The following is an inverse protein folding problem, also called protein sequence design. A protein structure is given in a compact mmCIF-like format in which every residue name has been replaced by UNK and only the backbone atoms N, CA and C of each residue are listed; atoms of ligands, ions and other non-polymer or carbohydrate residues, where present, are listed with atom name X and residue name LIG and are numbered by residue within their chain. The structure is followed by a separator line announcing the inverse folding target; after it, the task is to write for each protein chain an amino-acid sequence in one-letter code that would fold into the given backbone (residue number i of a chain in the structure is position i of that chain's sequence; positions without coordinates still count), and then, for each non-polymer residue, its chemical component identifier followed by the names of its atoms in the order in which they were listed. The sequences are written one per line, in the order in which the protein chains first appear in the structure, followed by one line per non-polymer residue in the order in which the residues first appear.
data_IF_501027798823
#
_entry.id   IF_501027798823
#
_cell.length_a   1.000
_cell.length_b   1.000
_cell.length_c   1.000
_cell.angle_alpha   90.00
_cell.angle_beta   90.00
_cell.angle_gamma   90.00
#
_symmetry.space_group_name_H-M   'P 1'
#
loop_
_entity.id
_entity.type
_entity.pdbx_description
1 polymer ?
#
# COMPACT_ATOMS: atom_id res chain seq x y z
N UNK A 1 3.66 12.28 -8.44
CA UNK A 1 2.96 11.51 -7.46
C UNK A 1 2.57 9.68 -8.00
N UNK A 2 1.68 10.12 -9.16
CA UNK A 2 0.41 8.64 -9.34
C UNK A 2 2.08 8.16 -10.24
N UNK A 3 2.72 8.68 -10.73
CA UNK A 3 4.08 7.85 -11.92
C UNK A 3 4.90 7.31 -11.06
N UNK A 4 4.82 7.80 -9.94
CA UNK A 4 5.62 6.67 -8.56
C UNK A 4 5.21 5.67 -7.84
N UNK A 5 4.04 6.22 -7.32
CA UNK A 5 3.48 5.24 -7.02
C UNK A 5 2.82 3.75 -8.07
N UNK A 6 2.85 3.96 -9.15
CA UNK A 6 2.55 3.00 -10.15
C UNK A 6 3.86 2.36 -10.43
N UNK A 7 4.85 3.24 -9.94
CA UNK A 7 6.46 2.60 -10.29
C UNK A 7 7.00 1.49 -9.18
N UNK A 8 6.09 1.89 -8.11
CA UNK A 8 6.65 1.12 -6.46
C UNK A 8 5.48 0.28 -6.65
N UNK A 9 4.02 -0.25 -7.17
CA UNK A 9 3.23 -1.01 -7.58
C UNK A 9 3.66 -2.19 -7.96
N UNK A 10 4.43 -1.75 -9.37
CA UNK A 10 4.93 -2.56 -10.66
C UNK A 10 5.93 -3.43 -9.41
N UNK A 11 6.86 -2.58 -9.09
CA UNK A 11 7.83 -3.28 -8.54
C UNK A 11 7.64 -4.26 -7.64
N UNK A 12 6.83 -3.98 -6.80
CA UNK A 12 6.45 -5.25 -5.91
C UNK A 12 5.48 -6.09 -6.42
N UNK A 13 5.02 -6.00 -7.77
CA UNK A 13 4.27 -7.27 -8.28
C UNK A 13 5.33 -7.99 -9.68
N UNK A 14 6.33 -7.50 -9.70
CA UNK A 14 7.55 -8.51 -10.30
C UNK A 14 8.29 -8.82 -9.30
N UNK A 15 8.50 -8.71 -8.14
CA UNK A 15 9.23 -9.43 -7.25
C UNK A 15 8.29 -10.52 -6.67
N UNK A 16 7.35 -10.29 -6.25
CA UNK A 16 6.19 -11.23 -6.14
C UNK A 16 5.93 -12.49 -7.18
N UNK A 17 6.06 -12.02 -8.37
CA UNK A 17 6.04 -12.85 -9.31
C UNK A 17 7.23 -14.14 -9.75
N UNK A 18 8.35 -13.31 -9.12
CA UNK A 18 9.71 -13.89 -9.44
C UNK A 18 9.82 -15.15 -7.88
N UNK A 19 9.16 -14.40 -6.80
CA UNK A 19 8.81 -15.38 -6.07
C UNK A 19 7.82 -16.74 -5.77
N UNK A 20 6.78 -16.49 -7.08
CA UNK A 20 5.59 -17.61 -7.26
C UNK A 20 6.46 -18.30 -8.47
N UNK A 21 7.22 -17.81 -9.09
CA UNK A 21 7.52 -18.53 -9.87
C UNK A 21 8.77 -19.52 -9.83
N UNK A 22 9.61 -18.70 -8.54
CA UNK A 22 10.61 -19.65 -8.02
C UNK A 22 10.01 -21.01 -6.69
N UNK A 23 8.97 -20.59 -6.63
CA UNK A 23 7.99 -22.33 -5.77
C UNK A 23 7.51 -22.46 -6.78
N UNK A 24 7.05 -22.22 -7.52
CA UNK A 24 6.39 -23.23 -8.77
C UNK A 24 7.53 -24.20 -8.85
N UNK A 25 8.65 -23.70 -9.34
CA UNK A 25 9.58 -24.54 -9.55
C UNK A 25 10.63 -25.39 -8.60
N UNK A 26 9.91 -24.94 -7.14
CA UNK A 26 10.26 -26.00 -6.01
C UNK A 26 9.45 -26.74 -6.27
N UNK A 27 7.93 -27.20 -6.59
CA UNK A 27 7.11 -27.37 -6.47
C UNK A 27 6.80 -28.74 -7.18
N UNK A 28 7.51 -28.05 -8.62
CA UNK A 28 7.82 -29.52 -10.03
C UNK A 28 8.99 -30.24 -9.86
N UNK A 29 9.80 -29.72 -9.28
CA UNK A 29 10.89 -30.50 -8.86
C UNK A 29 10.80 -31.76 -7.85
N UNK A 30 10.01 -31.17 -6.89
CA UNK A 30 9.61 -32.19 -5.66
C UNK A 30 8.64 -33.05 -6.70
N UNK A 31 7.02 -33.05 -7.04
CA UNK A 31 6.56 -34.00 -7.98
C UNK A 31 7.30 -34.70 -9.08
N UNK A 32 8.43 -34.38 -9.61
CA UNK A 32 9.20 -35.17 -10.21
C UNK A 32 10.15 -36.42 -9.77
N UNK A 33 10.34 -36.23 -8.66
CA UNK A 33 11.33 -36.53 -7.76
C UNK A 33 10.93 -38.00 -6.82
N UNK A 34 9.21 -37.94 -6.46
CA UNK A 34 8.98 -39.07 -5.88
C UNK A 34 9.00 -40.38 -6.43
N UNK A 35 9.49 -40.62 -7.43
CA UNK A 35 9.40 -41.84 -7.93
C UNK A 35 11.22 -42.66 -8.43
N UNK A 36 11.78 -41.82 -7.42
CA UNK A 36 13.30 -42.18 -6.66
C UNK A 36 14.42 -41.33 -5.94
N UNK A 37 14.63 -42.14 -5.17
CA UNK A 37 15.04 -41.81 -3.53
C UNK A 37 15.03 -39.73 -3.25
N UNK A 38 14.65 -39.35 -2.50
CA UNK A 38 15.40 -38.05 -2.04
C UNK A 38 16.36 -37.47 -1.86
N UNK A 39 17.08 -36.70 -2.92
CA UNK A 39 18.43 -35.93 -2.67
C UNK A 39 18.06 -34.66 -1.98
N UNK A 40 17.85 -34.47 -0.89
CA UNK A 40 17.79 -33.07 -0.19
C UNK A 40 18.75 -31.88 -0.29
N UNK A 41 19.73 -32.11 -0.72
CA UNK A 41 20.87 -31.84 -1.52
C UNK A 41 20.99 -30.82 -2.50
N UNK A 42 19.93 -31.18 -3.04
CA UNK A 42 19.55 -30.58 -4.63
C UNK A 42 18.73 -29.35 -4.63
N UNK A 43 17.89 -28.95 -3.53
CA UNK A 43 16.84 -28.55 -3.11
C UNK A 43 17.23 -27.36 -2.49
N UNK A 44 18.25 -27.36 -1.47
CA UNK A 44 18.77 -26.09 -0.84
C UNK A 44 19.45 -25.12 -1.27
N UNK A 45 19.87 -25.34 -2.70
CA UNK A 45 19.61 -23.87 -3.27
C UNK A 45 18.88 -23.02 -3.95
N UNK A 46 17.73 -23.89 -4.24
CA UNK A 46 16.47 -22.95 -4.60
C UNK A 46 15.79 -22.97 -3.60
N UNK A 47 15.85 -23.60 -2.25
CA UNK A 47 14.54 -23.45 -0.81
C UNK A 47 15.54 -21.57 -0.66
N UNK A 48 17.17 -21.83 -0.29
CA UNK A 48 17.45 -20.82 0.05
C UNK A 48 17.58 -19.26 -0.92
N UNK A 49 17.16 -19.53 -2.07
CA UNK A 49 16.57 -18.71 -2.91
C UNK A 49 15.37 -18.04 -2.96
N UNK A 50 14.29 -18.90 -2.55
CA UNK A 50 12.97 -18.76 -2.41
C UNK A 50 12.99 -17.24 -0.82
N UNK A 51 13.72 -18.02 0.19
CA UNK A 51 14.07 -17.59 1.69
C UNK A 51 14.15 -15.78 1.31
N UNK A 52 15.59 -15.94 0.11
CA UNK A 52 15.50 -14.60 -0.63
C UNK A 52 14.98 -13.58 -1.02
N UNK A 53 13.90 -14.65 -1.69
CA UNK A 53 13.21 -13.48 -2.81
C UNK A 53 12.20 -13.61 -1.59
N UNK A 54 11.63 -14.21 -0.36
CA UNK A 54 10.50 -13.84 0.29
C UNK A 54 10.72 -12.30 1.01
N UNK A 55 12.10 -11.81 1.58
CA UNK A 55 12.82 -11.22 2.15
C UNK A 55 12.54 -9.93 1.55
N UNK A 56 13.18 -10.14 -0.10
CA UNK A 56 12.60 -8.87 -0.62
C UNK A 56 11.27 -8.23 -0.85
N UNK A 57 10.90 -9.73 -1.23
CA UNK A 57 8.87 -9.11 -1.14
C UNK A 57 8.59 -8.27 -0.10
N UNK A 58 8.80 -8.45 1.05
CA UNK A 58 8.32 -8.21 2.69
C UNK A 58 8.80 -6.87 2.69
N UNK A 59 10.29 -6.69 2.14
CA UNK A 59 10.46 -5.53 2.13
C UNK A 59 10.22 -4.41 1.19
N UNK A 60 9.59 -5.18 0.04
CA UNK A 60 9.27 -4.13 -1.08
C UNK A 60 7.68 -3.66 -0.49
N UNK A 61 7.36 -4.73 0.19
CA UNK A 61 5.62 -4.19 0.28
C UNK A 61 5.50 -3.18 1.84
N UNK A 62 6.87 -3.41 2.64
CA UNK A 62 6.87 -2.24 3.55
C UNK A 62 7.32 -1.21 2.66
N UNK A 63 8.05 -0.51 1.83
CA UNK A 63 8.39 0.39 1.13
C UNK A 63 7.42 0.72 0.39
N UNK A 64 6.56 0.11 -0.19
CA UNK A 64 5.32 0.49 -0.61
C UNK A 64 3.95 1.27 0.78
N UNK A 65 3.80 0.44 1.44
CA UNK A 65 2.99 0.71 2.56
C UNK A 65 3.44 2.12 2.88
N UNK A 66 4.97 1.94 3.28
CA UNK A 66 5.33 3.25 3.81
C UNK A 66 5.60 4.88 2.85
N UNK A 67 5.43 4.22 1.46
CA UNK A 67 4.80 5.44 0.56
C UNK A 67 3.50 5.77 0.71
N UNK A 68 2.87 4.78 0.79
CA UNK A 68 1.25 5.21 1.06
C UNK A 68 1.05 6.04 2.38
N UNK A 69 1.92 5.99 3.58
CA UNK A 69 1.61 6.40 4.37
C UNK A 69 2.13 7.56 4.50
N UNK A 70 3.36 7.89 4.01
CA UNK A 70 3.95 9.49 3.96
C UNK A 70 3.12 10.34 3.14
N UNK A 71 2.66 9.36 2.04
CA UNK A 71 1.63 10.34 0.81
C UNK A 71 0.10 10.97 1.90
N UNK A 72 -0.27 10.16 2.46
CA UNK A 72 -1.39 10.44 3.44
C UNK A 72 -1.19 11.48 4.68
N UNK A 73 0.03 10.75 5.58
CA UNK A 73 0.14 12.05 6.51
C UNK A 73 0.24 13.05 6.25
N UNK A 74 1.10 13.35 5.09
CA UNK A 74 1.46 14.67 4.08
C UNK A 74 0.10 15.57 3.78
N UNK A 75 -1.05 14.62 3.24
CA UNK A 75 -2.19 15.22 2.66
C UNK A 75 -2.84 15.90 4.12
N UNK A 76 -2.97 15.23 5.03
CA UNK A 76 -3.65 15.06 6.44
C UNK A 76 -3.09 16.09 6.99
N UNK A 77 -1.86 16.19 6.88
CA UNK A 77 -0.68 17.84 7.67
C UNK A 77 -1.74 18.97 7.13
N UNK A 78 -1.52 19.25 5.60
CA UNK A 78 -1.26 20.29 5.13
C UNK A 78 -3.31 20.64 4.71
N UNK A 79 -3.79 19.47 4.75
CA UNK A 79 -5.32 19.94 5.19
C UNK A 79 -5.81 20.17 6.47
N UNK A 80 -5.21 20.04 7.43
CA UNK A 80 -5.62 20.54 8.75
C UNK A 80 -4.89 21.38 9.13
N UNK A 81 -3.89 22.03 8.33
CA UNK A 81 -3.19 23.46 8.60
C UNK A 81 -4.30 24.31 7.82
N UNK A 82 -4.37 24.06 6.70
CA UNK A 82 -5.72 24.75 5.99
C UNK A 82 -7.35 25.08 6.97
N UNK A 83 -7.25 24.11 7.33
CA UNK A 83 -8.30 23.97 8.06
C UNK A 83 -8.65 24.70 9.31
N UNK A 84 -7.49 24.80 10.16
CA UNK A 84 -7.04 25.34 11.14
C UNK A 84 -7.00 26.71 11.34
N UNK A 85 -6.50 26.96 9.84
CA UNK A 85 -6.09 28.27 9.61
C UNK A 85 -7.41 29.22 9.11
N UNK A 86 -8.01 28.56 8.66
CA UNK A 86 -9.76 29.28 7.89
C UNK A 86 -10.46 29.25 9.23
N UNK A 87 -10.64 28.14 10.13
CA UNK A 87 -11.35 28.49 11.76
C UNK A 87 -10.36 29.38 12.51
N UNK A 88 -9.53 29.66 12.69
CA UNK A 88 -8.51 31.08 13.34
C UNK A 88 -8.73 32.33 12.70
N UNK A 89 -8.90 32.03 11.18
CA UNK A 89 -8.97 33.59 10.16
C UNK A 89 -10.64 34.08 9.99
N UNK A 90 -11.38 32.87 10.12
CA UNK A 90 -13.09 33.21 9.80
C UNK A 90 -13.09 33.19 8.49
N UNK A 91 -12.40 32.74 8.06
CA UNK A 91 -12.21 33.08 6.43
C UNK A 91 -12.79 31.51 6.17
N UNK A 92 -13.48 31.58 4.35
CA UNK A 92 -14.24 30.24 3.86
C UNK A 92 -13.15 29.13 3.69
N UNK A 93 -13.45 27.94 4.72
CA UNK A 93 -12.58 26.64 4.14
C UNK A 93 -13.07 26.42 2.58
N UNK A 94 -13.90 26.42 1.84
CA UNK A 94 -14.43 26.07 0.39
C UNK A 94 -13.59 26.83 -0.26
N UNK A 95 -12.01 26.57 -0.47
CA UNK A 95 -11.16 27.83 -1.53
C UNK A 95 -11.14 26.52 -2.73
N UNK A 96 -10.61 27.16 -3.77
CA UNK A 96 -9.96 26.37 -5.10
C UNK A 96 -9.13 25.39 -4.88
N UNK A 97 -7.74 26.24 -3.73
CA UNK A 97 -6.85 25.46 -3.35
C UNK A 97 -7.19 23.94 -2.57
N UNK A 98 -8.13 24.58 -1.49
CA UNK A 98 -8.87 23.07 -0.74
C UNK A 98 -9.40 22.22 -1.24
N UNK A 99 -10.31 22.70 -2.46
CA UNK A 99 -11.06 21.45 -3.33
C UNK A 99 -10.41 20.37 -4.06
N UNK A 100 -8.94 21.28 -4.85
CA UNK A 100 -8.30 20.58 -5.43
C UNK A 100 -7.47 19.60 -4.88
N UNK A 101 -6.69 20.01 -3.30
CA UNK A 101 -6.41 19.01 -2.28
C UNK A 101 -6.94 17.96 -1.81
N UNK A 102 -8.61 18.14 -1.65
CA UNK A 102 -9.38 16.58 -1.49
C UNK A 102 -9.85 16.01 -1.97
N UNK A 103 -9.78 16.90 -3.44
CA UNK A 103 -10.24 16.18 -4.55
C UNK A 103 -8.56 15.00 -5.27
N UNK A 104 -7.33 15.56 -4.60
CA UNK A 104 -6.32 15.02 -4.68
C UNK A 104 -6.28 13.58 -4.32
N UNK A 105 -6.35 13.62 -2.98
CA UNK A 105 -6.24 12.81 -1.81
C UNK A 105 -7.24 11.99 -2.19
N UNK A 106 -8.54 11.80 -2.72
CA UNK A 106 -9.81 11.40 -3.34
C UNK A 106 -9.66 10.13 -4.29
N UNK A 107 -8.61 10.65 -5.52
CA UNK A 107 -8.10 10.63 -6.10
C UNK A 107 -7.13 9.45 -5.76
N UNK A 108 -6.49 9.42 -4.78
CA UNK A 108 -5.27 8.51 -4.38
C UNK A 108 -6.07 7.00 -4.16
N UNK A 109 -7.12 6.94 -3.23
CA UNK A 109 -7.85 5.82 -3.09
C UNK A 109 -8.48 5.25 -3.69
N UNK A 110 -9.28 6.30 -4.61
CA UNK A 110 -10.28 5.89 -5.92
C UNK A 110 -8.97 4.94 -6.92
N UNK A 111 -7.98 5.57 -7.48
CA UNK A 111 -6.75 5.17 -8.29
C UNK A 111 -5.89 3.72 -7.80
N UNK A 112 -5.80 3.56 -6.31
CA UNK A 112 -5.08 2.41 -5.88
C UNK A 112 -5.90 1.66 -4.82
N UNK A 113 -7.29 1.88 -5.17
CA UNK A 113 -7.85 0.98 -3.74
C UNK A 113 -7.71 -0.38 -3.33
N UNK A 114 -7.31 -1.19 -4.48
CA UNK A 114 -6.90 -2.43 -4.27
C UNK A 114 -5.81 -2.96 -3.30
N UNK A 115 -4.30 -1.66 -3.56
CA UNK A 115 -3.47 -2.01 -2.49
C UNK A 115 -3.53 -1.15 -1.13
N UNK A 116 -4.40 -0.35 -1.25
CA UNK A 116 -4.52 0.39 -0.41
C UNK A 116 -5.75 -0.44 1.22
N UNK A 117 -6.45 -1.12 0.49
CA UNK A 117 -7.23 -2.28 0.94
C UNK A 117 -6.28 -2.79 2.13
N UNK A 118 -5.18 -3.49 1.99
CA UNK A 118 -4.00 -4.32 2.19
C UNK A 118 -3.88 -3.37 3.72
N UNK A 119 -3.97 -2.26 3.21
CA UNK A 119 -3.22 -1.46 4.68
C UNK A 119 -4.74 -0.69 5.45
N UNK A 120 -5.58 -1.18 5.43
CA UNK A 120 -7.06 -0.61 5.79
C UNK A 120 -6.86 -0.30 7.39
N UNK A 121 -6.49 -1.50 8.09
CA UNK A 121 -6.69 -1.59 9.64
C UNK A 121 -5.32 -0.70 10.35
N UNK A 122 -4.05 -0.60 9.07
CA UNK A 122 -3.06 0.30 9.76
C UNK A 122 -3.45 1.93 9.38
N UNK A 123 -4.24 2.13 7.88
CA UNK A 123 -4.91 3.16 8.32
C UNK A 123 -5.64 4.05 9.04
N UNK A 124 -6.80 3.23 9.25
CA UNK A 124 -7.66 3.01 10.37
C UNK A 124 -7.02 3.61 11.75
N UNK A 125 -6.04 2.55 12.41
CA UNK A 125 -5.60 2.83 13.41
C UNK A 125 -4.85 4.32 13.94
N UNK A 126 -4.15 4.13 12.81
CA UNK A 126 -3.03 5.08 12.99
C UNK A 126 -3.32 7.02 12.32
N UNK A 127 -4.21 6.45 10.99
CA UNK A 127 -4.00 8.12 10.24
C UNK A 127 -5.25 8.38 10.20
N UNK A 128 -6.09 7.77 10.46
CA UNK A 128 -7.17 8.14 9.88
C UNK A 128 -8.52 7.94 11.42
N UNK A 129 -8.00 8.70 12.36
CA UNK A 129 -8.98 7.64 13.69
C UNK A 129 -9.81 8.96 13.68
N UNK A 130 -10.66 8.94 14.94
CA UNK A 130 -11.62 9.86 15.40
C UNK A 130 -11.79 11.28 15.35
N UNK A 131 -10.31 11.20 15.76
CA UNK A 131 -9.80 12.52 16.26
C UNK A 131 -9.51 13.13 14.66
N UNK A 132 -9.16 13.00 13.75
CA UNK A 132 -9.27 13.71 12.88
C UNK A 132 -10.34 14.82 12.26
N UNK A 133 -10.17 15.80 11.89
CA UNK A 133 -11.48 16.84 11.43
C UNK A 133 -12.30 15.95 10.48
N UNK A 134 -13.49 16.04 10.16
CA UNK A 134 -14.50 15.78 10.14
C UNK A 134 -14.58 15.28 8.60
N UNK A 135 -13.94 16.66 8.00
CA UNK A 135 -14.26 16.66 6.34
C UNK A 135 -13.12 16.13 5.53
N UNK A 136 -12.10 15.85 6.01
CA UNK A 136 -10.71 14.31 5.82
C UNK A 136 -11.29 13.13 5.72
N UNK A 137 -11.71 12.84 7.53
CA UNK A 137 -12.12 11.47 7.95
C UNK A 137 -13.74 10.78 6.81
N UNK A 138 -14.43 12.25 6.45
CA UNK A 138 -15.34 11.96 5.47
C UNK A 138 -14.83 11.04 4.02
N UNK A 139 -13.77 11.55 3.47
CA UNK A 139 -13.18 11.13 2.43
C UNK A 139 -12.61 9.53 2.40
N UNK A 140 -12.19 9.42 4.10
CA UNK A 140 -12.11 8.00 4.39
C UNK A 140 -12.85 6.88 4.16
N UNK A 141 -14.14 7.46 4.85
CA UNK A 141 -15.33 7.00 4.79
C UNK A 141 -16.11 6.81 3.78
N UNK A 142 -16.36 7.15 2.67
CA UNK A 142 -16.72 7.22 1.91
C UNK A 142 -15.82 6.21 0.77
N UNK A 143 -14.51 6.19 1.36
CA UNK A 143 -13.89 5.41 0.72
C UNK A 143 -14.31 3.92 0.76
N UNK A 144 -14.25 3.61 2.75
CA UNK A 144 -14.97 2.31 3.14
C UNK A 144 -16.12 2.48 2.48
N UNK A 145 -16.85 2.89 1.93
CA UNK A 145 -18.65 2.83 2.16
C UNK A 145 -18.94 2.06 0.48
N UNK A 146 -17.76 2.73 -0.37
CA UNK A 146 -17.26 1.96 -1.55
C UNK A 146 -17.39 0.48 -1.56
N UNK A 147 -16.71 -0.12 -0.54
CA UNK A 147 -16.27 -1.77 -0.24
C UNK A 147 -17.17 -1.99 0.63
N UNK A 148 -18.15 -1.64 1.01
CA UNK A 148 -19.28 -2.29 1.80
C UNK A 148 -20.78 -2.63 1.00
#
# INVERSE_FOLDING_TARGET
LHSTIRKMNKHVMMIQKELEEAKERLTKQQKRRDDSRRNERENWPLEEQIERLQEKVESAQSEQKNLFLVIFQRFIMILTEHLVRCETGGIDVITPWYKNCIERLQQIFLQHHQIIQQYMVTLENLLFTAELDHHILAIFQQFCALQA
#
